data_IF_553073752912
#
_entry.id   IF_553073752912
#
_cell.length_a   1.000
_cell.length_b   1.000
_cell.length_c   1.000
_cell.angle_alpha   90.00
_cell.angle_beta   90.00
_cell.angle_gamma   90.00
#
_symmetry.space_group_name_H-M   'P 1'
#
loop_
_entity.id
_entity.type
_entity.pdbx_description
1 polymer ?
#
# COMPACT_ATOMS: atom_id res chain seq x y z
N UNK A 1 -11.13 -9.64 23.22
CA UNK A 1 -10.10 -10.71 22.37
C UNK A 1 -8.55 -10.28 22.04
N UNK A 2 -7.49 -10.83 21.93
CA UNK A 2 -6.24 -10.64 21.65
C UNK A 2 -6.59 -10.45 20.10
N UNK A 3 -5.49 -10.21 19.61
CA UNK A 3 -5.22 -9.71 18.09
C UNK A 3 -4.54 -11.48 17.99
N UNK A 4 -5.35 -12.29 17.12
CA UNK A 4 -4.66 -13.33 16.66
C UNK A 4 -2.94 -14.07 16.04
N UNK A 5 -2.61 -12.46 15.29
CA UNK A 5 -1.38 -12.67 15.17
C UNK A 5 -0.31 -12.30 15.93
N UNK A 6 0.63 -12.83 15.93
CA UNK A 6 1.81 -12.91 17.16
C UNK A 6 2.40 -11.78 16.16
N UNK A 7 2.71 -10.64 16.87
CA UNK A 7 3.38 -9.26 17.05
C UNK A 7 4.84 -9.04 17.14
N UNK A 8 5.13 -9.64 18.41
CA UNK A 8 6.59 -9.81 19.52
C UNK A 8 7.49 -9.93 18.83
N UNK A 9 7.11 -10.70 17.61
CA UNK A 9 9.08 -10.25 16.73
C UNK A 9 9.07 -8.75 15.66
N UNK A 10 8.07 -8.45 16.20
CA UNK A 10 8.28 -6.97 15.28
C UNK A 10 9.18 -5.99 16.11
N UNK A 11 10.00 -5.37 15.30
CA UNK A 11 10.79 -4.34 15.78
C UNK A 11 11.27 -3.36 14.86
N UNK A 12 10.77 -2.22 15.16
CA UNK A 12 10.77 -1.09 14.16
C UNK A 12 12.53 -0.50 14.21
N UNK A 13 13.07 -0.88 12.70
CA UNK A 13 14.48 -0.59 12.43
C UNK A 13 14.65 1.25 12.63
N UNK A 14 15.69 1.36 12.22
CA UNK A 14 16.39 3.05 12.24
C UNK A 14 17.57 3.18 11.27
N UNK A 15 17.39 4.19 9.86
CA UNK A 15 18.47 4.03 9.28
C UNK A 15 19.03 5.31 9.09
N UNK A 16 20.27 5.40 9.06
CA UNK A 16 21.08 6.64 8.97
C UNK A 16 21.36 6.99 7.49
N UNK A 17 21.14 8.49 6.61
CA UNK A 17 21.29 8.78 5.57
C UNK A 17 22.36 8.01 4.65
N UNK A 18 23.05 8.41 5.81
CA UNK A 18 24.65 7.93 5.42
C UNK A 18 24.99 6.84 5.06
N UNK A 19 24.80 5.62 5.68
CA UNK A 19 24.68 4.27 6.34
C UNK A 19 25.13 3.59 4.81
N UNK A 20 26.45 3.39 4.43
CA UNK A 20 26.96 2.61 3.15
C UNK A 20 26.76 1.07 2.76
N UNK A 21 25.97 0.96 4.08
CA UNK A 21 25.42 -1.01 3.91
C UNK A 21 24.64 -1.14 5.06
N UNK A 22 23.35 -1.60 4.35
CA UNK A 22 22.39 -2.61 5.52
C UNK A 22 23.08 -3.95 6.17
N UNK A 23 23.01 -3.66 7.32
CA UNK A 23 23.85 -5.32 8.46
C UNK A 23 22.94 -6.51 8.33
N UNK A 24 23.98 -7.61 7.78
CA UNK A 24 22.87 -9.04 8.09
C UNK A 24 21.78 -8.56 8.89
N UNK A 25 21.85 -8.52 10.43
CA UNK A 25 20.97 -8.67 11.50
C UNK A 25 19.67 -7.38 11.08
N UNK A 26 20.12 -6.41 10.68
CA UNK A 26 18.95 -5.14 9.77
C UNK A 26 18.04 -6.09 9.24
N UNK A 27 18.65 -6.66 7.84
CA UNK A 27 18.06 -7.10 6.54
C UNK A 27 16.81 -8.27 7.29
N UNK A 28 18.07 -8.99 8.35
CA UNK A 28 16.75 -10.42 8.58
C UNK A 28 15.86 -9.66 9.32
N UNK A 29 16.02 -8.79 10.39
CA UNK A 29 14.73 -8.17 11.31
C UNK A 29 14.10 -7.37 10.12
N UNK A 30 14.59 -6.63 9.16
CA UNK A 30 13.52 -6.30 8.02
C UNK A 30 12.97 -6.97 7.40
N UNK A 31 13.02 -8.64 6.83
CA UNK A 31 12.94 -9.22 6.66
C UNK A 31 11.56 -9.73 7.31
N UNK A 32 11.74 -10.26 8.80
CA UNK A 32 11.05 -10.49 9.80
C UNK A 32 9.98 -9.55 10.23
N UNK A 33 9.70 -8.39 10.17
CA UNK A 33 9.08 -7.61 10.34
C UNK A 33 7.93 -7.49 8.63
N UNK A 34 8.78 -7.25 7.55
CA UNK A 34 8.13 -7.63 6.49
C UNK A 34 6.27 -8.71 6.52
N UNK A 35 7.23 -9.67 6.78
CA UNK A 35 6.39 -10.89 7.33
C UNK A 35 5.40 -10.78 8.29
N UNK A 36 5.60 -10.25 9.45
CA UNK A 36 4.71 -9.80 10.24
C UNK A 36 3.75 -9.16 10.06
N UNK A 37 4.20 -7.99 9.39
CA UNK A 37 2.80 -7.10 8.51
C UNK A 37 2.40 -7.60 7.30
N UNK A 38 2.64 -8.55 6.60
CA UNK A 38 2.18 -9.06 5.96
C UNK A 38 0.95 -10.31 6.24
N UNK A 39 1.29 -10.96 6.90
CA UNK A 39 0.74 -12.06 7.92
C UNK A 39 -0.51 -10.96 8.21
N UNK A 40 -0.10 -10.01 9.04
CA UNK A 40 -1.02 -9.13 9.84
C UNK A 40 -2.04 -8.56 8.75
N UNK A 41 -1.97 -8.45 7.49
CA UNK A 41 -2.56 -7.34 6.41
C UNK A 41 -3.77 -8.65 6.12
N UNK A 42 -3.08 -9.92 5.65
CA UNK A 42 -3.70 -11.15 5.08
C UNK A 42 -4.98 -11.58 6.23
N UNK A 43 -4.40 -11.33 7.42
CA UNK A 43 -5.47 -12.04 8.42
C UNK A 43 -6.57 -10.79 8.36
N UNK A 44 -6.09 -9.55 9.24
CA UNK A 44 -7.57 -8.23 9.30
C UNK A 44 -8.48 -8.30 7.97
N UNK A 45 -7.75 -8.36 6.66
CA UNK A 45 -8.68 -8.02 5.47
C UNK A 45 -9.53 -9.09 5.31
N UNK A 46 -8.79 -10.26 5.43
CA UNK A 46 -9.62 -10.96 5.38
C UNK A 46 -10.69 -11.62 6.04
N UNK A 47 -10.52 -11.73 7.68
CA UNK A 47 -11.22 -10.88 8.32
C UNK A 47 -12.47 -10.02 7.94
N UNK A 48 -12.54 -8.93 7.18
CA UNK A 48 -13.35 -8.40 6.81
C UNK A 48 -14.16 -8.63 5.82
N UNK A 49 -13.20 -9.21 4.57
CA UNK A 49 -13.88 -10.26 3.67
C UNK A 49 -14.93 -10.83 3.48
N UNK A 50 -14.16 -11.95 5.19
CA UNK A 50 -15.13 -12.62 5.54
C UNK A 50 -16.58 -12.24 6.01
N UNK A 51 -16.54 -11.76 6.72
CA UNK A 51 -17.63 -10.64 7.31
C UNK A 51 -18.64 -9.99 6.25
N UNK A 52 -18.02 -9.69 4.65
CA UNK A 52 -19.00 -9.44 3.71
C UNK A 52 -18.50 -8.44 3.47
N UNK A 53 -17.56 -7.67 3.96
CA UNK A 53 -16.86 -6.02 4.06
C UNK A 53 -15.61 -5.87 2.43
N UNK A 54 -15.92 -4.94 1.82
CA UNK A 54 -14.81 -4.81 0.79
C UNK A 54 -13.76 -4.54 1.60
N UNK A 55 -13.27 -4.17 0.51
CA UNK A 55 -11.64 -3.97 0.94
C UNK A 55 -10.72 -4.16 -0.03
N UNK A 56 -8.90 -3.90 0.04
CA UNK A 56 -7.76 -4.33 -1.01
C UNK A 56 -6.98 -4.63 -0.14
N UNK A 57 -6.78 -5.57 -0.62
CA UNK A 57 -5.06 -6.75 0.11
C UNK A 57 -4.11 -6.37 -0.43
N UNK A 58 -4.00 -6.94 -1.58
CA UNK A 58 -2.82 -7.18 -2.78
C UNK A 58 -2.30 -6.00 -2.82
N UNK A 59 -2.17 -5.17 -2.71
CA UNK A 59 -1.35 -3.67 -3.16
C UNK A 59 -1.13 -3.04 -1.66
N UNK A 60 -1.92 -3.46 -0.78
CA UNK A 60 -1.34 -2.60 0.84
C UNK A 60 0.27 -4.05 1.21
N UNK A 61 -0.21 -5.68 0.70
CA UNK A 61 0.33 -6.55 1.08
C UNK A 61 1.55 -6.54 0.37
N UNK A 62 1.76 -5.81 -1.10
CA UNK A 62 3.14 -5.56 -1.55
C UNK A 62 3.83 -4.68 -1.63
N UNK A 63 3.32 -3.44 -0.71
CA UNK A 63 4.34 -2.38 -0.68
C UNK A 63 5.03 -2.67 0.69
N UNK A 64 4.39 -3.18 1.44
CA UNK A 64 5.15 -3.74 2.90
C UNK A 64 6.35 -3.31 2.99
N UNK A 65 7.34 -3.76 1.95
CA UNK A 65 8.77 -3.55 2.31
C UNK A 65 9.27 -1.86 2.08
N UNK A 66 9.05 -1.47 1.25
CA UNK A 66 8.89 0.07 1.00
C UNK A 66 8.17 1.01 2.09
N UNK A 67 7.21 0.45 2.47
CA UNK A 67 6.16 1.43 3.88
C UNK A 67 7.82 1.31 4.84
N UNK A 68 8.26 -0.36 5.28
CA UNK A 68 9.47 -0.16 6.20
C UNK A 68 10.82 0.56 6.18
N UNK A 69 11.31 0.34 5.08
CA UNK A 69 12.47 0.73 4.62
C UNK A 69 12.02 2.10 4.56
N UNK A 70 11.20 2.60 4.19
CA UNK A 70 10.56 4.95 4.32
C UNK A 70 10.53 4.99 5.79
N UNK A 71 9.86 3.88 6.56
CA UNK A 71 9.18 3.96 8.06
C UNK A 71 11.22 4.49 9.12
N UNK A 72 12.33 3.13 8.03
CA UNK A 72 13.18 3.13 8.97
C UNK A 72 13.96 4.68 8.94
N UNK A 73 14.28 4.97 7.39
CA UNK A 73 14.64 6.01 7.35
C UNK A 73 14.25 7.32 8.11
N UNK A 74 12.51 7.57 8.16
CA UNK A 74 11.90 8.85 9.28
C UNK A 74 12.12 8.28 9.85
N UNK A 75 12.36 7.55 10.86
CA UNK A 75 12.88 7.13 12.98
C UNK A 75 14.47 7.67 12.43
N UNK A 76 15.33 7.17 11.27
CA UNK A 76 16.91 7.53 11.78
C UNK A 76 17.33 8.82 11.32
N UNK A 77 16.51 9.81 10.90
CA UNK A 77 17.07 10.75 10.19
C UNK A 77 15.40 12.18 10.40
N UNK A 78 15.78 13.04 10.74
CA UNK A 78 15.13 14.57 10.47
C UNK A 78 14.61 14.61 8.77
N UNK A 79 16.11 14.10 7.74
CA UNK A 79 15.56 14.62 6.64
C UNK A 79 14.63 14.28 5.84
N UNK A 80 13.90 13.17 6.25
CA UNK A 80 12.66 12.61 5.50
C UNK A 80 11.07 12.87 6.28
N UNK A 81 10.58 13.29 5.71
CA UNK A 81 9.19 14.09 6.02
C UNK A 81 8.21 12.69 6.82
N UNK A 82 7.78 12.81 8.30
CA UNK A 82 7.39 11.22 8.58
C UNK A 82 6.06 11.50 8.35
N UNK A 83 5.64 11.25 7.01
CA UNK A 83 4.15 10.54 6.59
C UNK A 83 4.15 9.46 5.21
N UNK A 84 3.61 8.68 5.22
CA UNK A 84 3.68 7.81 4.56
C UNK A 84 2.49 7.78 3.21
N UNK A 85 2.65 8.70 2.96
CA UNK A 85 1.55 9.72 1.39
C UNK A 85 1.17 8.30 0.60
N UNK A 86 0.12 7.98 0.26
CA UNK A 86 0.08 7.00 -0.76
C UNK A 86 -1.07 7.50 -1.66
N UNK A 87 -0.62 7.63 -2.81
CA UNK A 87 -1.69 7.94 -3.97
C UNK A 87 -3.28 6.86 -4.00
N UNK A 88 -2.42 5.48 -3.98
CA UNK A 88 -3.25 4.43 -3.80
C UNK A 88 -3.74 4.46 -2.67
N UNK A 89 -5.22 5.39 -2.70
CA UNK A 89 -5.45 5.29 -0.78
C UNK A 89 -6.42 4.20 -1.06
N UNK A 90 -6.74 3.34 -1.71
CA UNK A 90 -7.47 2.30 -1.27
C UNK A 90 -6.66 0.76 -0.67
N UNK A 91 -5.43 1.40 -0.81
CA UNK A 91 -4.27 0.62 -0.25
C UNK A 91 -4.40 0.39 1.58
N UNK A 92 -5.38 1.79 1.89
CA UNK A 92 -5.52 1.94 3.18
C UNK A 92 -5.30 1.53 4.81
N UNK A 93 -5.23 -0.13 4.01
CA UNK A 93 -5.41 -1.36 5.07
C UNK A 93 -3.52 -1.01 5.51
N UNK A 94 -2.66 -1.09 5.13
CA UNK A 94 -1.11 -0.62 5.21
C UNK A 94 -1.06 0.47 6.58
N UNK A 95 -1.82 1.72 5.94
CA UNK A 95 -1.49 2.77 6.93
C UNK A 95 -2.15 2.41 8.34
N UNK A 96 -3.45 1.66 8.68
CA UNK A 96 -3.87 1.12 9.87
C UNK A 96 -3.16 0.06 10.59
N UNK A 97 -2.35 -0.67 9.61
CA UNK A 97 -1.75 -1.97 10.31
C UNK A 97 -0.27 -1.24 10.67
N UNK A 98 0.26 -0.44 10.31
CA UNK A 98 1.42 0.91 10.86
C UNK A 98 1.14 1.75 12.04
N UNK A 99 0.00 2.12 12.08
CA UNK A 99 -0.76 2.85 12.88
C UNK A 99 -0.69 1.91 14.41
N UNK A 100 -0.94 0.67 13.99
CA UNK A 100 -0.94 -0.47 15.51
C UNK A 100 0.43 -0.76 15.68
N UNK A 101 1.10 -1.12 14.63
CA UNK A 101 2.65 -1.15 14.85
C UNK A 101 3.23 0.11 15.45
N UNK A 102 3.13 0.79 15.39
CA UNK A 102 3.66 2.12 16.12
C UNK A 102 2.92 2.65 17.46
N UNK A 103 1.84 1.52 17.72
CA UNK A 103 1.07 1.84 19.13
C UNK A 103 0.23 3.14 19.32
N UNK A 104 0.03 3.66 17.74
CA UNK A 104 -1.18 4.90 18.16
C UNK A 104 -2.34 4.03 17.94
N UNK A 105 -3.37 3.13 17.66
CA UNK A 105 -4.29 2.18 17.95
C UNK A 105 -3.86 0.59 18.42
N UNK A 106 -4.86 -0.05 19.09
CA UNK A 106 -4.62 -1.29 19.52
C UNK A 106 -4.72 -2.01 18.45
N UNK A 107 -3.84 -3.35 18.22
CA UNK A 107 -4.45 -4.26 16.91
C UNK A 107 -5.46 -5.07 16.61
N UNK A 108 -6.50 -4.69 17.87
CA UNK A 108 -7.58 -5.08 18.25
C UNK A 108 -8.66 -4.53 17.44
N UNK A 109 -8.19 -3.11 17.35
CA UNK A 109 -9.04 -2.39 16.17
C UNK A 109 -9.25 -2.74 14.71
N UNK A 110 -8.17 -3.51 14.44
CA UNK A 110 -7.92 -3.30 13.15
C UNK A 110 -9.23 -4.30 12.73
N UNK A 111 -9.16 -5.66 13.47
CA UNK A 111 -10.83 -6.18 13.49
C UNK A 111 -11.81 -5.80 13.38
N UNK A 112 -11.90 -4.04 13.11
CA UNK A 112 -12.94 -3.63 12.08
C UNK A 112 -12.78 -2.83 11.21
N UNK A 113 -12.19 -3.47 10.46
CA UNK A 113 -11.67 -2.80 9.59
C UNK A 113 -12.87 -2.63 8.38
N UNK A 114 -12.78 -1.40 8.06
CA UNK A 114 -14.38 -1.19 6.90
C UNK A 114 -15.62 -1.34 7.53
N UNK A 115 -15.25 -1.69 8.89
CA UNK A 115 -16.88 -1.67 10.00
C UNK A 115 -17.31 -0.76 9.98
N UNK A 116 -18.75 -0.38 9.92
CA UNK A 116 -19.20 0.96 9.85
C UNK A 116 -19.44 1.69 11.59
N UNK A 117 -19.23 2.54 11.67
CA UNK A 117 -18.77 3.45 12.76
C UNK A 117 -17.61 2.99 13.75
N UNK A 118 -16.69 2.34 12.94
CA UNK A 118 -15.41 2.13 14.17
C UNK A 118 -14.41 2.74 13.30
N UNK A 119 -14.74 3.57 12.64
CA UNK A 119 -13.26 4.84 12.20
C UNK A 119 -11.96 4.66 10.81
N UNK A 120 -12.06 3.13 10.52
CA UNK A 120 -11.41 2.13 9.82
C UNK A 120 -11.57 2.44 8.30
N UNK A 121 -12.48 3.66 7.94
CA UNK A 121 -12.46 3.48 6.72
C UNK A 121 -11.75 3.19 5.35
N UNK A 122 -12.70 2.91 4.32
CA UNK A 122 -11.64 2.30 3.28
C UNK A 122 -11.02 3.34 2.18
N UNK A 123 -10.69 4.18 2.86
CA UNK A 123 -9.50 5.25 2.36
C UNK A 123 -9.16 6.03 3.70
N UNK A 124 -7.79 6.54 3.16
CA UNK A 124 -6.76 7.18 4.02
C UNK A 124 -8.05 8.52 4.07
N UNK A 125 -9.10 8.90 5.45
CA UNK A 125 -9.23 10.05 6.12
C UNK A 125 -8.76 10.65 7.18
N UNK A 126 -7.71 12.01 6.74
CA UNK A 126 -7.48 13.03 7.98
C UNK A 126 -7.98 12.72 9.44
N UNK A 127 -7.39 11.82 10.27
CA UNK A 127 -7.62 11.07 11.39
C UNK A 127 -6.30 10.96 12.39
N UNK A 128 -6.00 12.03 13.06
CA UNK A 128 -4.58 12.12 13.90
C UNK A 128 -4.76 11.02 15.07
N UNK A 129 -6.07 10.82 15.49
CA UNK A 129 -5.95 9.13 16.37
C UNK A 129 -5.80 8.19 16.18
N UNK A 130 -6.46 7.74 14.63
CA UNK A 130 -5.93 6.59 13.70
C UNK A 130 -4.43 6.69 13.39
N UNK A 131 -4.19 7.40 13.38
CA UNK A 131 -2.32 7.68 12.62
C UNK A 131 -2.61 7.78 11.12
N UNK A 132 -3.47 8.52 10.44
CA UNK A 132 -3.58 9.10 9.12
C UNK A 132 -3.76 10.68 9.21
N UNK A 133 -2.23 10.78 8.41
CA UNK A 133 -2.34 12.28 8.07
C UNK A 133 -2.43 12.78 7.07
N UNK A 134 -3.32 12.39 6.13
CA UNK A 134 -3.64 12.86 4.77
C UNK A 134 -4.85 12.05 4.31
N UNK A 135 -5.53 12.68 3.54
CA UNK A 135 -6.59 12.50 2.96
C UNK A 135 -6.38 11.52 1.28
N UNK A 136 -6.59 10.71 1.03
CA UNK A 136 -6.28 10.09 -0.24
C UNK A 136 -7.93 9.40 -0.85
N UNK A 137 -7.74 8.62 -1.88
CA UNK A 137 -8.82 7.68 -2.38
C UNK A 137 -8.94 8.21 -3.79
N UNK A 138 -8.95 8.91 -4.44
CA UNK A 138 -8.83 9.29 -5.74
C UNK A 138 -7.47 9.20 -6.46
N UNK A 139 -7.29 8.39 -7.45
CA UNK A 139 -5.64 8.15 -8.00
C UNK A 139 -5.48 9.70 -8.74
N UNK A 140 -4.35 9.99 -8.89
CA UNK A 140 -3.85 11.35 -9.38
C UNK A 140 -3.85 12.94 -8.75
N UNK A 141 -4.70 12.36 -7.38
CA UNK A 141 -4.38 13.63 -6.72
C UNK A 141 -3.51 14.20 -5.63
N UNK A 142 -3.19 12.96 -5.07
CA UNK A 142 -1.83 13.17 -3.55
C UNK A 142 -0.44 13.70 -4.07
N UNK A 143 -0.10 13.69 -5.55
CA UNK A 143 1.26 14.10 -5.86
C UNK A 143 1.57 15.77 -5.88
N UNK A 144 -0.07 16.46 -6.18
CA UNK A 144 0.63 18.08 -6.58
C UNK A 144 0.42 18.51 -4.68
N UNK A 145 -0.60 17.86 -3.89
CA UNK A 145 -0.65 17.79 -2.35
C UNK A 145 1.07 17.48 -1.94
N UNK A 146 1.58 16.84 -2.18
CA UNK A 146 2.71 15.99 -1.47
C UNK A 146 3.65 17.21 -2.27
N UNK A 147 3.58 18.34 -3.45
CA UNK A 147 4.27 19.09 -4.05
C UNK A 147 4.27 20.06 -3.64
N UNK A 148 3.24 20.46 -2.76
CA UNK A 148 3.18 21.49 -1.68
C UNK A 148 3.43 21.17 -0.72
N UNK A 149 3.59 20.21 0.32
CA UNK A 149 4.18 19.33 1.42
C UNK A 149 5.69 19.99 1.03
N UNK A 150 6.55 19.44 -0.17
CA UNK A 150 7.62 19.89 -0.44
C UNK A 150 8.39 20.76 -0.57
N UNK A 151 7.10 21.75 -1.06
CA UNK A 151 7.62 23.59 -1.06
C UNK A 151 7.77 23.82 0.66
N UNK A 152 6.55 23.81 1.48
CA UNK A 152 6.86 23.93 2.66
C UNK A 152 8.15 23.38 3.45
N UNK A 153 8.49 22.55 3.14
CA UNK A 153 9.40 21.52 4.03
C UNK A 153 10.81 21.07 2.68
N UNK A 154 11.29 22.35 2.55
CA UNK A 154 12.46 22.14 1.35
C UNK A 154 13.52 21.26 1.84
N UNK A 155 13.78 21.75 2.83
CA UNK A 155 15.05 20.86 3.61
C UNK A 155 15.23 19.12 3.84
N UNK A 156 13.58 19.04 3.16
CA UNK A 156 13.28 17.27 3.89
C UNK A 156 12.76 16.43 2.71
N UNK A 157 13.22 15.41 2.33
CA UNK A 157 12.58 14.60 1.59
C UNK A 157 10.88 13.97 1.46
N UNK A 158 10.45 14.44 0.50
CA UNK A 158 8.80 14.08 0.85
C UNK A 158 8.87 12.51 -0.11
N UNK A 159 8.26 11.65 0.80
CA UNK A 159 7.96 10.16 -0.27
C UNK A 159 6.60 10.22 -0.32
N UNK A 160 6.40 9.38 -1.04
CA UNK A 160 4.96 9.51 -1.65
C UNK A 160 5.07 7.91 -2.67
N UNK A 161 4.25 7.21 -2.32
CA UNK A 161 3.71 5.74 -2.40
C UNK A 161 2.75 5.88 -3.76
N UNK A 162 3.14 5.19 -4.53
CA UNK A 162 2.12 5.11 -5.77
C UNK A 162 2.00 4.08 -6.53
N UNK A 163 1.35 3.66 -7.47
CA UNK A 163 1.21 2.44 -8.50
C UNK A 163 1.18 2.80 -10.11
N UNK A 164 1.44 1.90 -11.08
CA UNK A 164 1.46 1.75 -12.44
C UNK A 164 0.03 2.36 -12.64
N UNK A 165 -1.01 2.01 -12.23
CA UNK A 165 -2.37 2.64 -12.45
C UNK A 165 -2.30 3.76 -12.10
N UNK A 166 -2.01 4.37 -10.72
CA UNK A 166 -2.15 5.64 -10.90
C UNK A 166 -1.43 6.70 -11.98
N UNK A 167 0.27 5.75 -11.94
CA UNK A 167 0.45 6.94 -13.34
C UNK A 167 -0.24 7.24 -14.43
N UNK A 168 -1.31 6.67 -14.70
CA UNK A 168 -2.18 7.07 -15.77
C UNK A 168 -2.97 8.29 -15.63
N UNK A 169 -3.14 8.60 -14.46
CA UNK A 169 -3.70 9.87 -14.18
C UNK A 169 -3.40 10.72 -14.82
N UNK A 170 -3.67 11.95 -15.83
CA UNK A 170 -3.14 13.25 -16.15
C UNK A 170 -2.90 14.12 -15.02
N UNK A 171 -3.03 14.03 -13.85
CA UNK A 171 -2.52 15.11 -13.00
C UNK A 171 -1.24 14.91 -12.26
N UNK A 172 -0.86 13.42 -12.51
CA UNK A 172 0.34 13.17 -11.84
C UNK A 172 1.15 13.86 -13.17
N UNK A 173 1.07 13.79 -14.32
CA UNK A 173 1.65 14.29 -15.49
C UNK A 173 2.28 16.03 -15.04
N UNK A 174 0.88 16.47 -14.51
CA UNK A 174 1.53 17.78 -14.08
C UNK A 174 2.56 18.12 -13.23
N UNK A 175 1.94 17.17 -11.84
CA UNK A 175 2.65 17.10 -10.69
C UNK A 175 4.31 17.02 -10.54
N UNK A 176 4.13 15.65 -11.37
CA UNK A 176 5.33 15.58 -12.34
C UNK A 176 6.64 16.58 -12.90
N UNK A 177 6.18 17.32 -13.83
CA UNK A 177 6.38 18.87 -14.59
C UNK A 177 6.86 19.67 -13.44
N UNK A 178 6.40 19.94 -12.57
CA UNK A 178 5.60 20.91 -12.00
C UNK A 178 6.96 20.38 -10.60
N UNK A 179 6.87 18.89 -10.24
CA UNK A 179 8.30 19.15 -9.12
C UNK A 179 9.82 19.17 -10.08
N UNK A 180 9.66 18.44 -10.76
CA UNK A 180 10.63 19.14 -12.00
C UNK A 180 11.33 20.30 -11.91
N UNK A 181 10.25 21.23 -12.63
CA UNK A 181 10.27 22.91 -12.93
C UNK A 181 10.82 23.37 -11.28
N UNK A 182 10.29 23.02 -10.07
CA UNK A 182 10.33 23.50 -8.70
C UNK A 182 11.81 22.93 -8.28
N UNK A 183 12.60 21.71 -8.55
CA UNK A 183 13.77 20.95 -8.10
C UNK A 183 13.11 20.34 -6.86
N UNK A 184 12.02 20.25 -6.35
CA UNK A 184 11.32 19.52 -5.25
C UNK A 184 12.01 18.24 -5.01
N UNK A 185 12.53 18.52 -3.84
CA UNK A 185 13.17 17.05 -3.41
C UNK A 185 11.53 15.60 -2.77
N UNK A 186 10.98 15.59 -3.74
CA UNK A 186 9.59 14.26 -3.59
C UNK A 186 10.19 12.67 -3.90
N UNK A 187 9.76 12.01 -3.29
CA UNK A 187 10.43 10.65 -3.77
C UNK A 187 9.34 10.01 -4.21
N UNK A 188 8.92 9.12 -5.69
CA UNK A 188 8.09 8.33 -5.45
C UNK A 188 8.61 6.41 -5.69
N UNK A 189 7.77 6.33 -4.89
CA UNK A 189 8.30 4.65 -4.75
C UNK A 189 6.71 3.84 -4.95
N UNK A 190 6.74 3.52 -6.52
CA UNK A 190 5.85 3.20 -7.58
C UNK A 190 6.03 1.43 -7.56
N UNK A 191 4.93 1.14 -7.01
CA UNK A 191 4.26 -0.34 -7.53
C UNK A 191 3.83 -0.65 -8.48
N UNK A 192 4.80 -1.24 -9.21
CA UNK A 192 4.88 -1.64 -10.76
C UNK A 192 4.03 -2.80 -10.65
N UNK A 193 3.35 -3.55 -10.34
CA UNK A 193 2.52 -4.75 -10.88
C UNK A 193 1.88 -5.53 -11.42
N UNK A 194 2.18 -4.64 -12.39
CA UNK A 194 0.80 -4.76 -13.87
C UNK A 194 -0.72 -5.17 -13.65
N UNK A 195 -1.24 -4.53 -12.27
CA UNK A 195 -2.52 -5.07 -12.47
C UNK A 195 -3.19 -4.08 -11.73
N UNK A 196 -4.60 -3.47 -12.37
CA UNK A 196 -5.92 -2.76 -12.38
C UNK A 196 -6.79 -3.29 -12.07
N UNK A 197 -8.01 -3.01 -11.89
CA UNK A 197 -9.36 -3.35 -11.73
C UNK A 197 -9.81 -3.79 -12.97
N UNK A 198 -9.20 -2.99 -14.51
CA UNK A 198 -9.67 -3.25 -15.57
C UNK A 198 -8.64 -4.73 -16.08
N UNK A 199 -7.73 -5.13 -15.38
CA UNK A 199 -7.01 -6.02 -16.19
C UNK A 199 -5.31 -5.98 -15.75
N UNK A 200 -4.69 -6.35 -16.52
CA UNK A 200 -3.32 -5.69 -16.46
C UNK A 200 -3.23 -5.01 -17.78
N UNK A 201 -2.40 -3.42 -17.46
CA UNK A 201 -2.25 -2.47 -18.21
C UNK A 201 -1.49 -2.62 -19.65
N UNK A 202 -0.57 -3.45 -19.55
CA UNK A 202 0.39 -3.73 -20.67
C UNK A 202 -0.82 -4.17 -21.73
N UNK A 203 -1.63 -5.43 -21.24
CA UNK A 203 -2.78 -5.73 -22.58
C UNK A 203 -3.48 -4.35 -23.36
N UNK A 204 -4.10 -3.73 -22.59
CA UNK A 204 -4.94 -2.25 -22.77
C UNK A 204 -4.55 -1.45 -22.78
N UNK A 205 -3.17 -0.93 -22.78
CA UNK A 205 -2.25 0.28 -23.12
C UNK A 205 -1.37 -0.22 -23.78
N UNK A 206 -1.32 -0.55 -24.74
CA UNK A 206 -0.02 -1.28 -25.71
C UNK A 206 0.69 0.38 -25.97
N UNK A 207 1.57 0.42 -25.75
CA UNK A 207 2.98 1.31 -26.21
C UNK A 207 2.76 2.07 -24.99
N UNK A 208 1.97 2.21 -23.38
CA UNK A 208 2.68 2.94 -22.51
C UNK A 208 3.93 2.08 -21.71
N UNK A 209 4.76 3.23 -21.46
CA UNK A 209 5.99 2.63 -20.80
C UNK A 209 5.94 3.36 -19.22
N UNK A 210 5.81 2.92 -18.07
CA UNK A 210 5.57 3.76 -17.00
C UNK A 210 7.73 4.37 -16.64
N UNK A 211 8.41 3.60 -17.13
CA UNK A 211 9.93 4.56 -17.28
C UNK A 211 10.08 5.57 -18.25
N UNK A 212 9.92 5.28 -19.40
CA UNK A 212 10.01 6.30 -20.19
C UNK A 212 8.96 7.26 -20.22
N UNK A 213 7.66 7.42 -19.43
CA UNK A 213 6.97 8.59 -19.09
C UNK A 213 7.26 9.79 -18.10
N UNK A 214 8.06 9.17 -17.15
CA UNK A 214 8.25 8.99 -15.96
C UNK A 214 9.63 10.18 -16.28
N UNK A 215 10.66 9.70 -16.91
CA UNK A 215 11.91 10.45 -17.80
C UNK A 215 11.42 11.35 -18.98
N UNK A 216 10.60 10.95 -19.54
CA UNK A 216 9.80 11.85 -20.18
C UNK A 216 9.27 13.27 -19.73
N UNK A 217 9.00 13.52 -18.40
CA UNK A 217 8.54 13.87 -17.47
C UNK A 217 9.71 14.45 -17.00
N UNK A 218 11.13 14.72 -17.13
CA UNK A 218 12.08 15.12 -16.26
C UNK A 218 12.74 14.34 -14.96
N UNK A 219 11.86 13.86 -14.92
CA UNK A 219 12.69 12.46 -13.73
C UNK A 219 13.77 11.88 -13.65
N UNK A 220 14.49 11.45 -12.22
CA UNK A 220 15.31 10.94 -12.68
C UNK A 220 14.80 9.37 -12.04
N UNK A 221 14.80 8.28 -12.93
CA UNK A 221 14.29 7.14 -12.97
C UNK A 221 15.39 6.38 -12.08
N UNK A 222 14.70 4.95 -11.15
CA UNK A 222 15.59 4.33 -11.03
C UNK A 222 14.67 2.93 -10.92
N UNK A 223 14.85 1.36 -10.87
CA UNK A 223 14.12 0.42 -11.11
C UNK A 223 15.18 -0.54 -10.44
N UNK A 224 14.27 -1.26 -9.64
CA UNK A 224 14.31 -2.90 -9.24
C UNK A 224 13.57 -3.85 -8.86
N UNK A 225 14.01 -4.77 -8.98
CA UNK A 225 12.90 -6.23 -8.46
C UNK A 225 12.47 -5.60 -7.39
N UNK A 226 11.39 -5.83 -6.56
CA UNK A 226 11.16 -5.22 -5.48
C UNK A 226 10.87 -6.63 -4.02
N UNK A 227 11.36 -7.48 -4.34
CA UNK A 227 11.16 -8.59 -3.67
C UNK A 227 12.85 -8.94 -3.29
N UNK A 228 13.63 -8.67 -3.94
CA UNK A 228 14.86 -8.47 -3.54
C UNK A 228 14.91 -7.41 -2.73
N UNK A 229 14.49 -7.80 -1.33
CA UNK A 229 14.62 -6.73 -0.11
C UNK A 229 16.22 -5.90 0.24
N UNK A 230 17.32 -6.48 -0.41
CA UNK A 230 18.65 -5.89 -0.01
C UNK A 230 18.70 -4.76 -1.21
N UNK A 231 18.48 -5.21 -2.70
CA UNK A 231 18.30 -4.15 -3.94
C UNK A 231 17.69 -3.31 -3.50
N UNK A 232 16.05 -3.56 -3.40
CA UNK A 232 15.10 -2.34 -3.21
C UNK A 232 15.67 -1.34 -2.00
N UNK A 233 15.59 -1.70 -0.59
CA UNK A 233 16.96 -1.00 0.65
C UNK A 233 17.73 -0.08 -0.33
N UNK A 234 18.85 -0.50 -1.11
CA UNK A 234 19.50 0.47 -1.65
C UNK A 234 18.96 1.34 -2.67
N UNK A 235 18.17 0.83 -3.91
CA UNK A 235 17.37 2.37 -4.58
C UNK A 235 16.98 2.81 -3.65
N UNK A 236 16.01 2.71 -2.73
CA UNK A 236 15.68 3.62 -1.93
C UNK A 236 16.28 4.77 -1.36
N UNK A 237 17.02 4.16 -0.59
CA UNK A 237 18.36 5.28 -0.59
C UNK A 237 19.01 6.01 -1.00
N UNK A 238 18.81 5.49 -2.31
CA UNK A 238 19.90 5.86 -3.24
C UNK A 238 18.79 7.65 -3.81
N UNK A 239 17.31 6.95 -4.12
CA UNK A 239 16.59 7.79 -4.42
C UNK A 239 16.67 9.05 -3.41
N UNK A 240 16.73 8.88 -1.70
CA UNK A 240 16.48 9.48 -0.77
C UNK A 240 18.00 10.55 -0.49
N UNK A 241 18.80 10.17 -0.81
CA UNK A 241 19.96 10.87 -1.41
C UNK A 241 20.16 11.85 -2.16
N UNK A 242 19.70 11.58 -3.50
CA UNK A 242 19.31 11.95 -4.88
C UNK A 242 18.64 13.72 -4.34
N UNK A 243 19.35 14.78 -4.86
CA UNK A 243 18.75 15.68 -4.75
C UNK A 243 17.52 15.87 -6.21
N UNK A 244 16.21 16.74 -5.70
CA UNK A 244 15.16 16.35 -6.23
C UNK A 244 14.00 15.38 -6.55
N UNK A 245 13.55 15.66 -7.84
CA UNK A 245 12.35 14.58 -7.66
C UNK A 245 13.39 13.10 -8.41
N UNK A 246 13.08 12.11 -7.82
CA UNK A 246 13.27 10.92 -8.03
C UNK A 246 12.08 9.76 -8.09
N UNK A 247 11.77 8.98 -8.80
CA UNK A 247 10.84 8.12 -8.57
C UNK A 247 11.74 6.07 -9.00
N UNK A 248 11.00 5.42 -8.07
CA UNK A 248 11.75 3.90 -8.38
C UNK A 248 10.65 3.40 -8.45
N UNK A 249 11.06 2.64 -9.53
CA UNK A 249 10.19 1.52 -9.81
C UNK A 249 10.04 0.29 -9.56
N UNK A 250 9.23 -0.14 -8.44
CA UNK A 250 9.09 -1.39 -7.64
C UNK A 250 8.71 -1.97 -8.38
N UNK A 251 9.43 -3.32 -9.46
CA UNK A 251 8.32 -4.30 -10.20
C UNK A 251 8.62 -5.57 -9.10
N UNK A 252 7.02 -5.93 -9.25
CA UNK A 252 6.88 -7.16 -8.75
C UNK A 252 5.31 -7.97 -9.33
N UNK A 253 4.91 -8.39 -9.05
CA UNK A 253 3.49 -9.41 -9.17
C UNK A 253 2.95 -8.77 -8.21
N UNK A 254 1.20 -8.11 -8.62
CA UNK A 254 0.39 -8.34 -7.53
C UNK A 254 0.49 -9.06 -6.63
N UNK A 255 0.35 -8.54 -5.19
CA UNK A 255 0.27 -10.10 -3.74
C UNK A 255 1.27 -11.17 -4.14
N UNK A 256 2.41 -10.91 -4.18
CA UNK A 256 3.27 -11.52 -4.04
C UNK A 256 3.18 -13.06 -3.27
N UNK A 257 3.88 -14.29 -3.42
CA UNK A 257 3.63 -15.83 -2.45
C UNK A 257 1.74 -15.33 -2.31
N UNK A 258 1.21 -14.46 -2.55
CA UNK A 258 -0.66 -15.22 -1.86
C UNK A 258 -1.14 -16.43 -2.77
N UNK A 259 -1.40 -17.29 -2.13
CA UNK A 259 -1.63 -18.64 -2.78
C UNK A 259 -3.38 -18.00 -3.53
N UNK A 260 -3.18 -18.34 -5.56
CA UNK A 260 -4.66 -18.30 -6.02
C UNK A 260 -4.98 -16.83 -6.84
N UNK A 261 -4.09 -15.41 -5.99
CA UNK A 261 -4.27 -14.65 -5.93
C UNK A 261 -3.39 -13.98 -6.61
N UNK A 262 -1.88 -14.20 -6.56
CA UNK A 262 -0.62 -13.63 -7.21
C UNK A 262 -0.68 -13.15 -8.28
N UNK A 263 -0.23 -11.53 -9.07
CA UNK A 263 -0.28 -11.40 -10.31
C UNK A 263 -2.05 -11.60 -11.30
N UNK A 264 -3.13 -12.03 -10.02
CA UNK A 264 -4.03 -11.32 -10.68
C UNK A 264 -4.72 -10.39 -10.61
N UNK A 265 -6.09 -10.03 -11.15
CA UNK A 265 -6.85 -9.21 -10.71
C UNK A 265 -7.87 -9.38 -9.35
N UNK A 266 -7.34 -10.29 -9.01
CA UNK A 266 -8.37 -10.65 -7.87
C UNK A 266 -7.71 -10.46 -6.45
N UNK A 267 -5.99 -10.30 -6.87
CA UNK A 267 -5.52 -9.06 -5.41
C UNK A 267 -5.55 -8.32 -5.66
N UNK A 268 -6.15 -7.43 -6.41
CA UNK A 268 -6.79 -6.00 -6.44
C UNK A 268 -7.66 -5.33 -5.35
N UNK A 269 -8.49 -6.83 -4.80
CA UNK A 269 -9.67 -6.74 -3.92
C UNK A 269 -9.11 -7.41 -2.59
N UNK A 270 -10.27 -7.15 -1.51
CA UNK A 270 -10.18 -7.70 -0.64
C UNK A 270 -9.99 -9.30 -0.45
N UNK A 271 -8.63 -9.86 0.03
CA UNK A 271 -8.25 -11.28 -0.14
C UNK A 271 -9.78 -12.26 0.53
N UNK A 272 -9.71 -13.29 -0.63
CA UNK A 272 -10.91 -14.14 -0.27
C UNK A 272 -10.50 -15.26 0.90
N UNK A 273 -11.50 -15.57 1.79
CA UNK A 273 -11.42 -16.63 2.95
C UNK A 273 -10.31 -17.79 2.58
N UNK A 274 -10.54 -18.17 1.03
CA UNK A 274 -10.08 -19.22 0.41
C UNK A 274 -8.23 -19.02 0.69
N UNK A 275 -8.02 -17.95 -0.12
CA UNK A 275 -6.27 -17.43 -0.35
C UNK A 275 -6.20 -17.08 0.66
N UNK A 276 -7.07 -16.51 1.91
CA UNK A 276 -6.38 -16.31 3.14
C UNK A 276 -5.78 -16.91 4.37
N UNK A 277 -6.81 -18.23 3.68
CA UNK A 277 -6.64 -19.50 5.22
C UNK A 277 -5.49 -20.39 4.43
N UNK A 278 -5.14 -20.36 3.25
CA UNK A 278 -3.81 -20.77 2.46
C UNK A 278 -2.88 -20.52 2.64
N UNK A 279 -2.88 -18.77 2.59
CA UNK A 279 -1.71 -18.45 3.08
C UNK A 279 -1.52 -18.39 4.37
N UNK A 280 -2.35 -18.34 5.24
CA UNK A 280 -2.16 -18.34 6.84
C UNK A 280 -1.19 -19.58 6.84
N UNK A 281 -2.17 -20.88 6.17
CA UNK A 281 -1.34 -21.84 6.77
C UNK A 281 -0.05 -22.02 6.13
N UNK A 282 0.26 -21.83 5.19
CA UNK A 282 1.82 -22.07 4.63
C UNK A 282 2.92 -20.59 5.90
N UNK A 283 2.21 -20.04 6.89
CA UNK A 283 2.92 -18.96 7.72
C UNK A 283 2.81 -19.93 8.75
N UNK A 284 2.06 -21.20 9.04
CA UNK A 284 1.75 -21.22 10.44
C UNK A 284 1.18 -20.71 11.60
N UNK A 285 0.15 -19.84 10.75
CA UNK A 285 -0.58 -18.85 12.00
C UNK A 285 -1.99 -19.37 12.31
N UNK A 286 -1.98 -20.57 13.04
CA UNK A 286 -3.23 -21.14 13.27
C UNK A 286 -4.06 -20.44 14.18
N UNK A 287 -3.70 -19.72 14.98
CA UNK A 287 -4.88 -19.15 15.77
C UNK A 287 -5.54 -18.12 14.46
N UNK A 288 -4.52 -17.60 13.45
CA UNK A 288 -5.43 -16.73 12.90
C UNK A 288 -6.39 -17.36 11.99
N UNK A 289 -5.97 -18.86 11.37
CA UNK A 289 -6.74 -19.74 11.31
C UNK A 289 -8.27 -20.23 12.09
N UNK A 290 -7.96 -20.16 12.93
CA UNK A 290 -8.85 -20.68 14.06
C UNK A 290 -10.29 -19.34 13.95
N UNK A 291 -9.56 -18.39 14.22
CA UNK A 291 -10.42 -17.29 13.77
C UNK A 291 -11.34 -16.75 12.93
N UNK A 292 -10.09 -16.85 12.02
CA UNK A 292 -10.95 -16.66 10.13
C UNK A 292 -12.32 -17.58 10.06
N UNK A 293 -11.88 -19.01 10.48
CA UNK A 293 -12.96 -19.67 10.42
C UNK A 293 -13.72 -19.59 11.32
N UNK A 294 -14.11 -18.87 12.06
CA UNK A 294 -15.45 -18.57 13.29
C UNK A 294 -15.84 -17.47 12.74
N UNK A 295 -15.06 -16.99 11.77
CA UNK A 295 -16.09 -15.08 11.33
C UNK A 295 -17.44 -15.83 10.95
N UNK A 296 -18.27 -14.84 11.59
CA UNK A 296 -19.52 -14.98 11.01
C UNK A 296 -19.88 -14.02 9.45
N UNK A 297 -20.26 -14.10 8.98
CA UNK A 297 -20.82 -13.36 7.78
C UNK A 297 -21.93 -12.17 8.26
N UNK A 298 -21.84 -10.53 8.18
CA UNK A 298 -22.78 -9.82 9.28
C UNK A 298 -24.33 -10.38 8.16
N UNK A 299 -25.06 -11.09 8.77
CA UNK A 299 -26.51 -11.65 8.35
C UNK A 299 -27.34 -10.11 8.60
N UNK A 300 -28.17 -9.54 7.75
CA UNK A 300 -28.94 -8.68 7.59
C UNK A 300 -29.17 -8.28 6.22
N UNK A 301 -30.70 -8.54 5.34
CA UNK A 301 -30.98 -8.02 4.63
C UNK A 301 -31.29 -6.61 4.64
N UNK A 302 -30.56 -5.78 4.44
CA UNK A 302 -30.74 -4.22 4.41
C UNK A 302 -31.94 -3.99 3.69
N UNK A 303 -33.22 -3.33 4.63
CA UNK A 303 -34.62 -3.15 3.77
C UNK A 303 -34.30 -1.57 3.21
N UNK A 304 -33.71 -1.62 1.62
CA UNK A 304 -33.34 -0.67 0.84
C UNK A 304 -34.55 -0.35 0.80
N UNK A 305 -35.28 1.66 1.10
CA UNK A 305 -36.39 2.14 1.06
C UNK A 305 -35.72 2.85 0.29
N UNK A 306 -36.74 2.86 -1.48
CA UNK A 306 -36.68 3.38 -2.51
C UNK A 306 -35.53 2.57 -3.61
N UNK A 307 -34.83 1.91 -4.06
CA UNK A 307 -34.19 1.16 -4.82
C UNK A 307 -34.96 0.17 -5.36
N UNK A 308 -34.92 -0.48 -6.80
CA UNK A 308 -35.65 -1.81 -7.11
C UNK A 308 -34.92 -3.10 -5.87
N UNK A 309 -35.22 -4.39 -6.37
CA UNK A 309 -34.65 -5.33 -5.40
C UNK A 309 -33.15 -6.15 -6.41
N UNK A 310 -33.19 -5.15 -7.40
CA UNK A 310 -31.91 -5.48 -8.27
C UNK A 310 -30.70 -5.38 -7.30
N UNK A 311 -29.76 -5.77 -6.79
CA UNK A 311 -28.53 -5.64 -6.85
C UNK A 311 -27.56 -5.91 -7.41
N UNK A 312 -26.62 -5.22 -7.88
CA UNK A 312 -25.25 -5.36 -8.41
C UNK A 312 -24.57 -4.42 -7.63
N UNK A 313 -23.12 -5.05 -7.97
CA UNK A 313 -22.11 -4.02 -7.58
C UNK A 313 -21.41 -3.29 -8.95
N UNK A 314 -21.71 -1.65 -9.00
CA UNK A 314 -21.51 -0.89 -10.09
C UNK A 314 -20.26 -1.09 -10.66
N UNK A 315 -19.03 -1.65 -9.91
CA UNK A 315 -17.93 -1.46 -10.38
C UNK A 315 -18.18 -2.91 -11.32
N UNK A 316 -19.04 -3.70 -10.81
CA UNK A 316 -19.55 -5.59 -11.75
C UNK A 316 -19.63 -5.11 -12.95
N UNK A 317 -20.76 -4.49 -12.90
CA UNK A 317 -21.62 -4.06 -14.39
C UNK A 317 -20.76 -3.27 -14.99
N UNK A 318 -19.54 -2.31 -14.61
CA UNK A 318 -18.86 -1.18 -15.34
C UNK A 318 -18.18 -2.12 -16.04
N UNK A 319 -17.52 -2.99 -15.73
CA UNK A 319 -16.00 -4.37 -16.20
C UNK A 319 -16.81 -4.95 -17.20
N UNK A 320 -18.03 -5.48 -16.71
CA UNK A 320 -18.71 -5.98 -17.74
C UNK A 320 -18.89 -5.48 -19.15
N UNK A 321 -19.62 -4.38 -19.00
CA UNK A 321 -20.07 -3.12 -19.90
C UNK A 321 -18.63 -3.05 -20.88
N UNK A 322 -17.76 -2.82 -20.13
CA UNK A 322 -16.17 -2.27 -20.86
C UNK A 322 -15.39 -3.46 -21.63
N UNK A 323 -15.62 -4.75 -21.07
CA UNK A 323 -15.16 -5.69 -21.69
C UNK A 323 -15.44 -6.60 -22.45
N UNK A 324 -17.09 -6.70 -21.97
CA UNK A 324 -18.09 -7.80 -23.18
C UNK A 324 -18.35 -8.93 -22.91
#
# INVERSE_FOLDING_TARGET
MSFPIDTTGYKPLSFDMTQTELSTADLEQLQNNINIVRDTIIFYTGVAGARGLGGHTGGAYSIVPEVLIADGFMRGSGAVYPAYFDEAGHRVAIQYAMSAFNGIIPFEKLLHYREAGHGLYGHPELDRELGVKFSSGRLGHLWPFVNGVAKAHPDQAIVLFGSDGSQQEGNDAEAARFAVAQGLNVKLFIDNDNVTIAGHPQDYLPGYDLVKTLEGHGLTVLECDAEDTLALYGRMQQALNTQGPVAVINNRLMAPGVPGIEGTTGGHDVVNKKSALAYLEQRGQTAAIDHLNNVEKVGGGASYRGSSTETTANRAEFGNIING
#
